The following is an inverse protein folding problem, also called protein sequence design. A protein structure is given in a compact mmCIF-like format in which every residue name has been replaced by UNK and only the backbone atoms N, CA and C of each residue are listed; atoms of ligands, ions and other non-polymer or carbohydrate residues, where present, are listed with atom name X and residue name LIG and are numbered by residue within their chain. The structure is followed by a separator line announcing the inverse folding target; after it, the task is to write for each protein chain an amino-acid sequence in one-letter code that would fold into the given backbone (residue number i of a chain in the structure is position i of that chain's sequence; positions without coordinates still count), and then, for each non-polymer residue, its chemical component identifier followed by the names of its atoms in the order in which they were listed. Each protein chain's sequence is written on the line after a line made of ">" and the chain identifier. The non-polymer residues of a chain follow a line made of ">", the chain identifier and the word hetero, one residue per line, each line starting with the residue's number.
data_IF_357245395931
#
_entry.id   IF_357245395931
#
_cell.length_a   1.000
_cell.length_b   1.000
_cell.length_c   1.000
_cell.angle_alpha   90.00
_cell.angle_beta   90.00
_cell.angle_gamma   90.00
#
_symmetry.space_group_name_H-M   'P 1'
#
loop_
_entity.id
_entity.type
_entity.pdbx_description
1 polymer ?
#
# COMPACT_ATOMS: atom_id res chain seq x y z
N UNK A 1 1.30 21.45 9.86
CA UNK A 1 1.84 20.74 11.39
C UNK A 1 2.43 19.49 11.03
N UNK A 2 3.17 19.27 11.66
CA UNK A 2 3.84 17.72 11.28
C UNK A 2 4.20 17.50 12.56
N UNK A 3 4.43 16.44 13.49
CA UNK A 3 4.70 16.15 15.07
C UNK A 3 5.53 14.74 14.33
N UNK A 4 7.15 14.65 15.12
CA UNK A 4 7.84 13.95 15.31
C UNK A 4 7.87 12.84 16.61
N UNK A 5 8.10 11.43 16.25
CA UNK A 5 8.41 10.21 17.05
C UNK A 5 7.55 9.48 17.60
N UNK A 6 7.21 8.06 17.45
CA UNK A 6 8.11 7.22 18.38
C UNK A 6 7.85 5.45 17.43
N UNK A 7 8.87 5.22 17.79
CA UNK A 7 8.83 3.63 18.48
C UNK A 7 9.15 2.37 16.72
N UNK A 8 10.47 2.24 16.63
CA UNK A 8 10.86 0.89 15.80
C UNK A 8 10.24 -0.21 16.24
N UNK A 9 9.91 -1.25 15.25
CA UNK A 9 9.42 -2.55 15.56
C UNK A 9 10.61 -3.10 14.51
N UNK A 10 10.97 -4.42 14.76
CA UNK A 10 11.58 -5.26 14.11
C UNK A 10 11.03 -6.34 13.49
N UNK A 11 11.08 -7.18 12.64
CA UNK A 11 10.77 -8.30 11.87
C UNK A 11 10.26 -8.48 10.77
N UNK A 12 10.49 -8.16 9.60
CA UNK A 12 10.25 -8.89 8.22
C UNK A 12 10.47 -10.39 7.92
N UNK A 13 9.48 -11.21 7.62
CA UNK A 13 10.17 -12.56 7.27
C UNK A 13 10.32 -12.42 5.78
N UNK A 14 11.31 -13.68 5.63
CA UNK A 14 11.69 -13.80 4.30
C UNK A 14 10.67 -14.27 3.22
N UNK A 15 11.12 -13.63 1.60
CA UNK A 15 10.32 -13.77 0.70
C UNK A 15 10.72 -14.97 0.20
N UNK A 16 9.66 -16.39 -0.08
CA UNK A 16 10.01 -17.40 -0.25
C UNK A 16 10.48 -17.36 -2.34
N UNK A 17 12.20 -17.48 -2.37
CA UNK A 17 11.78 -17.21 -3.96
C UNK A 17 11.43 -18.23 -4.61
N UNK A 18 11.06 -17.77 -5.96
CA UNK A 18 10.09 -18.73 -6.59
C UNK A 18 11.31 -18.51 -7.96
N UNK A 19 11.78 -20.44 -7.67
CA UNK A 19 12.84 -20.81 -8.88
C UNK A 19 12.16 -20.87 -10.31
N UNK A 20 12.35 -20.10 -11.07
CA UNK A 20 11.70 -20.17 -12.75
C UNK A 20 12.38 -21.50 -13.15
N UNK A 21 11.66 -22.85 -13.28
CA UNK A 21 11.88 -24.22 -14.04
C UNK A 21 11.92 -23.71 -15.89
N UNK A 22 12.60 -24.56 -16.57
CA UNK A 22 12.68 -24.11 -17.67
C UNK A 22 12.03 -25.21 -18.70
N UNK A 23 10.92 -24.30 -19.55
CA UNK A 23 9.91 -25.21 -20.48
C UNK A 23 10.84 -25.85 -21.57
N UNK A 24 11.10 -26.92 -21.47
CA UNK A 24 11.52 -27.80 -22.66
C UNK A 24 10.85 -28.88 -23.37
N UNK A 25 10.29 -28.22 -24.44
CA UNK A 25 9.34 -28.70 -25.19
C UNK A 25 9.56 -30.50 -26.50
N UNK A 26 9.58 -31.38 -25.39
CA UNK A 26 10.03 -32.68 -26.00
C UNK A 26 8.88 -33.15 -26.05
N UNK A 27 8.57 -33.68 -27.83
CA UNK A 27 8.30 -34.27 -29.12
C UNK A 27 7.94 -36.22 -28.60
N UNK A 28 6.47 -36.41 -28.47
CA UNK A 28 6.34 -37.53 -27.95
C UNK A 28 6.57 -38.71 -28.86
N UNK A 29 7.23 -39.81 -27.50
CA UNK A 29 7.04 -41.33 -27.81
C UNK A 29 6.72 -41.87 -26.66
N UNK A 30 5.63 -42.99 -26.36
CA UNK A 30 4.76 -43.58 -25.50
C UNK A 30 6.06 -44.36 -24.44
N UNK A 31 5.16 -44.30 -23.12
CA UNK A 31 5.73 -45.13 -22.23
C UNK A 31 4.36 -44.97 -21.03
N UNK A 32 4.01 -46.04 -19.34
CA UNK A 32 2.88 -46.73 -19.48
C UNK A 32 2.20 -45.99 -18.61
N UNK A 33 1.07 -46.74 -18.30
CA UNK A 33 -0.22 -46.30 -17.56
C UNK A 33 0.06 -46.21 -16.14
N UNK A 34 0.63 -44.57 -15.78
CA UNK A 34 0.66 -44.08 -14.31
C UNK A 34 -0.93 -43.86 -14.40
N UNK A 35 -1.38 -44.59 -13.14
CA UNK A 35 -2.49 -43.90 -12.49
C UNK A 35 -2.70 -42.16 -12.07
N UNK A 36 -3.35 -41.52 -13.37
CA UNK A 36 -3.46 -40.09 -12.84
C UNK A 36 -3.90 -39.74 -11.75
N UNK A 37 -3.67 -39.32 -10.77
CA UNK A 37 -3.99 -38.85 -9.56
C UNK A 37 -4.30 -37.53 -9.80
N UNK A 38 -6.11 -37.57 -10.81
CA UNK A 38 -6.94 -36.59 -10.80
C UNK A 38 -7.33 -35.29 -10.34
N UNK A 39 -5.98 -34.41 -10.54
CA UNK A 39 -6.18 -33.27 -9.04
C UNK A 39 -7.33 -32.53 -9.88
N UNK A 40 -8.80 -32.80 -8.80
CA UNK A 40 -10.00 -32.41 -9.36
C UNK A 40 -9.93 -30.94 -9.34
N UNK A 41 -9.90 -30.47 -10.55
CA UNK A 41 -10.80 -28.99 -11.10
C UNK A 41 -11.08 -28.66 -10.40
N UNK A 42 -10.95 -28.04 -9.23
CA UNK A 42 -12.73 -27.23 -8.24
C UNK A 42 -12.92 -26.49 -8.74
N UNK A 43 -14.20 -26.52 -9.64
CA UNK A 43 -15.14 -25.39 -10.36
C UNK A 43 -15.23 -24.22 -9.13
N UNK A 44 -14.46 -23.18 -9.20
CA UNK A 44 -13.91 -22.01 -8.40
C UNK A 44 -15.46 -21.06 -8.39
N UNK A 45 -16.24 -21.33 -10.04
CA UNK A 45 -17.37 -20.86 -9.72
C UNK A 45 -18.60 -20.59 -9.34
N UNK A 46 -19.30 -19.65 -8.60
CA UNK A 46 -20.57 -20.14 -7.93
C UNK A 46 -20.74 -20.98 -6.45
N UNK A 47 -19.06 -21.30 -6.36
CA UNK A 47 -19.08 -22.03 -4.86
C UNK A 47 -18.98 -20.76 -3.72
N UNK A 48 -19.71 -21.37 -2.59
CA UNK A 48 -19.40 -20.15 -1.21
C UNK A 48 -18.03 -20.39 -0.65
N UNK A 49 -17.26 -20.04 -1.13
CA UNK A 49 -15.55 -19.68 -0.82
C UNK A 49 -15.49 -19.02 0.11
N UNK A 50 -14.47 -19.36 1.37
CA UNK A 50 -13.77 -18.58 2.08
C UNK A 50 -13.21 -17.49 1.62
N UNK A 51 -13.23 -16.41 2.11
CA UNK A 51 -12.26 -15.16 1.21
C UNK A 51 -10.92 -15.47 2.01
N UNK A 52 -10.01 -15.17 1.07
CA UNK A 52 -8.45 -15.04 1.27
C UNK A 52 -7.61 -13.50 2.25
N UNK A 53 -8.91 -13.01 2.23
CA UNK A 53 -8.36 -11.96 2.99
C UNK A 53 -8.70 -11.62 4.30
N UNK A 54 -9.44 -12.48 4.75
CA UNK A 54 -10.54 -12.58 6.33
C UNK A 54 -9.36 -13.15 6.85
N UNK A 55 -8.47 -13.71 6.92
CA UNK A 55 -6.87 -13.60 8.29
C UNK A 55 -6.33 -12.73 8.30
N UNK A 56 -5.76 -11.54 6.96
CA UNK A 56 -5.14 -10.55 7.16
C UNK A 56 -6.00 -10.05 8.22
N UNK A 57 -7.28 -9.35 7.85
CA UNK A 57 -7.82 -8.60 8.38
C UNK A 57 -8.26 -8.92 9.92
N UNK A 58 -8.86 -10.00 10.47
CA UNK A 58 -9.15 -10.43 11.37
C UNK A 58 -7.98 -10.31 12.42
N UNK A 59 -6.94 -10.54 11.55
CA UNK A 59 -5.83 -10.82 12.81
C UNK A 59 -4.81 -9.15 13.13
N UNK A 60 -5.01 -8.28 12.01
CA UNK A 60 -4.27 -7.05 12.01
C UNK A 60 -3.21 -7.02 11.34
N UNK A 61 -2.86 -8.26 10.54
CA UNK A 61 -1.44 -8.27 9.92
C UNK A 61 -1.87 -7.67 7.82
N UNK A 62 -3.12 -6.91 7.94
CA UNK A 62 -2.94 -6.49 6.74
C UNK A 62 -2.53 -5.12 6.78
N UNK A 63 -1.90 -4.40 5.90
CA UNK A 63 -1.47 -3.22 5.83
C UNK A 63 -1.67 -2.32 4.28
N UNK A 64 -2.68 -1.47 5.34
CA UNK A 64 -3.10 -0.02 4.65
C UNK A 64 -1.83 0.85 4.61
N UNK A 65 -2.21 2.51 3.84
CA UNK A 65 -1.22 3.02 3.73
C UNK A 65 -0.51 3.89 4.74
N UNK A 66 -1.39 3.63 5.61
CA UNK A 66 -1.10 4.96 7.35
C UNK A 66 -0.36 4.05 8.16
N UNK A 67 0.15 2.53 7.96
CA UNK A 67 0.67 1.99 8.61
C UNK A 67 2.38 1.83 8.12
N UNK A 68 2.72 1.97 6.83
CA UNK A 68 3.77 2.24 6.33
C UNK A 68 4.63 2.67 6.91
N UNK A 69 5.37 2.50 7.82
CA UNK A 69 6.71 3.30 8.69
C UNK A 69 8.02 3.37 7.63
N UNK A 70 8.05 4.81 7.20
CA UNK A 70 9.25 4.83 6.29
C UNK A 70 10.28 5.64 7.22
N UNK A 71 11.89 5.41 7.07
CA UNK A 71 12.61 7.00 7.87
C UNK A 71 12.31 8.15 6.58
N UNK A 72 11.87 9.16 8.04
CA UNK A 72 12.13 10.47 7.08
C UNK A 72 10.97 11.24 6.64
N UNK A 73 9.76 10.36 6.96
CA UNK A 73 8.49 10.28 6.22
C UNK A 73 7.40 11.54 7.14
N UNK A 74 7.19 12.88 6.54
CA UNK A 74 6.65 13.80 6.94
C UNK A 74 4.95 13.21 6.66
N UNK A 75 4.56 14.16 7.44
CA UNK A 75 2.72 14.06 7.30
C UNK A 75 2.49 15.30 6.75
N UNK A 76 1.15 15.76 6.16
CA UNK A 76 0.57 16.28 5.61
C UNK A 76 -0.79 17.02 5.86
N UNK A 77 -1.14 18.09 6.15
CA UNK A 77 -2.42 18.23 6.60
C UNK A 77 -2.74 19.45 5.47
N UNK A 78 -4.14 19.21 5.36
CA UNK A 78 -4.91 20.66 4.06
C UNK A 78 -5.66 21.36 5.47
N UNK A 79 -5.10 22.80 5.23
CA UNK A 79 -6.08 23.82 5.52
C UNK A 79 -7.53 23.99 4.83
N UNK A 80 -8.60 23.85 5.25
CA UNK A 80 -10.11 23.67 4.62
C UNK A 80 -10.91 25.23 4.83
N UNK A 81 -11.36 25.42 3.62
CA UNK A 81 -12.70 26.58 3.62
C UNK A 81 -13.64 26.18 4.58
N UNK A 82 -13.52 27.53 5.21
CA UNK A 82 -15.05 27.31 6.26
C UNK A 82 -16.15 28.18 5.35
N UNK A 83 -15.94 28.35 4.30
CA UNK A 83 -17.10 28.74 3.21
C UNK A 83 -17.11 27.95 2.18
N UNK A 84 -18.58 27.19 2.17
CA UNK A 84 -19.19 26.79 0.47
C UNK A 84 -19.07 27.40 -0.41
N UNK A 85 -18.76 28.70 -0.31
CA UNK A 85 -18.43 29.80 -1.76
C UNK A 85 -17.75 31.06 -1.30
N UNK A 86 -16.82 31.09 -1.45
CA UNK A 86 -15.80 32.37 -1.23
C UNK A 86 -14.72 32.58 -2.70
N UNK A 87 -14.06 34.46 -2.33
CA UNK A 87 -12.37 34.62 -2.97
C UNK A 87 -11.56 34.22 -1.67
N UNK A 88 -10.55 33.78 -1.93
CA UNK A 88 -9.77 33.93 -1.21
C UNK A 88 -8.89 35.28 -1.04
N UNK A 89 -8.69 36.24 -0.38
CA UNK A 89 -8.22 37.50 -0.86
C UNK A 89 -6.85 37.33 -0.06
N UNK A 90 -6.45 36.27 0.69
CA UNK A 90 -5.06 36.36 1.13
C UNK A 90 -4.97 35.37 2.27
N UNK A 91 -4.28 34.46 2.30
CA UNK A 91 -3.46 33.12 3.04
C UNK A 91 -2.20 33.78 3.87
N UNK A 92 -2.56 33.96 5.24
CA UNK A 92 -1.48 33.81 5.87
C UNK A 92 -0.43 32.37 6.99
N UNK A 93 1.05 32.38 5.93
CA UNK A 93 1.76 31.45 6.64
C UNK A 93 2.56 31.46 7.48
N UNK A 94 2.71 32.76 7.95
CA UNK A 94 4.03 32.93 8.92
C UNK A 94 4.06 32.46 9.98
N UNK A 95 2.86 32.22 11.41
CA UNK A 95 2.79 31.42 12.06
C UNK A 95 3.24 30.00 12.29
N UNK A 96 2.56 29.32 10.87
CA UNK A 96 2.93 28.10 10.62
C UNK A 96 4.07 28.19 10.28
N UNK A 97 4.77 28.76 9.63
CA UNK A 97 6.30 28.50 9.70
C UNK A 97 7.25 28.37 10.39
N UNK A 98 7.05 29.39 11.27
CA UNK A 98 8.14 29.45 12.51
C UNK A 98 7.66 28.34 13.89
N UNK A 99 6.98 27.49 13.69
CA UNK A 99 6.76 26.38 14.32
C UNK A 99 8.10 25.60 13.93
N UNK A 100 8.76 25.08 15.01
CA UNK A 100 9.77 24.15 14.48
C UNK A 100 9.74 22.80 14.04
N UNK A 101 8.59 22.23 13.92
CA UNK A 101 8.52 20.91 13.27
C UNK A 101 7.51 21.13 12.05
N UNK A 102 7.45 22.74 11.46
CA UNK A 102 6.78 22.69 10.17
C UNK A 102 7.68 22.93 9.08
N UNK A 103 8.01 21.88 8.40
CA UNK A 103 8.92 21.72 6.94
C UNK A 103 8.40 22.71 6.05
N UNK A 104 7.32 22.40 5.65
CA UNK A 104 6.81 23.24 4.19
C UNK A 104 5.53 23.79 4.67
N UNK A 105 5.02 25.18 3.77
CA UNK A 105 3.66 25.14 3.98
C UNK A 105 3.42 25.65 2.22
N UNK A 106 2.20 25.29 1.88
CA UNK A 106 2.32 25.25 0.06
C UNK A 106 0.71 26.20 0.26
N UNK A 107 0.63 26.41 -1.09
CA UNK A 107 -0.47 27.68 -1.08
C UNK A 107 -0.93 27.43 -2.40
N UNK A 108 -1.74 27.70 -2.93
CA UNK A 108 -2.19 28.34 -4.35
C UNK A 108 -1.13 28.77 -5.43
N UNK A 109 -0.28 29.84 -4.97
CA UNK A 109 0.91 30.79 -5.05
C UNK A 109 1.89 29.71 -5.80
N UNK A 110 2.07 29.11 -5.10
CA UNK A 110 3.34 28.09 -5.20
C UNK A 110 3.13 27.26 -6.07
N UNK A 111 1.44 27.25 -6.64
CA UNK A 111 0.99 26.16 -8.05
C UNK A 111 1.52 27.02 -9.24
N UNK A 112 1.71 28.06 -9.22
CA UNK A 112 0.80 28.92 -10.66
C UNK A 112 1.63 28.65 -11.87
N UNK A 113 3.16 28.33 -11.76
CA UNK A 113 4.20 28.46 -12.81
C UNK A 113 4.69 26.98 -12.73
N UNK A 114 3.79 25.96 -13.30
CA UNK A 114 4.28 24.84 -13.34
C UNK A 114 3.94 23.90 -14.98
#
# INVERSE_FOLDING_TARGET
>A
MIFEGLGVHPHSPPRPSVKSLPIEFGTSDALPSTQAVVKEETAVLGQPLKRVEDPKFITGTGLFADDIALPEVLHSVFVRSLYAHARIKRVDVTEALKQPAVRLVLTGQDLLNR
#
